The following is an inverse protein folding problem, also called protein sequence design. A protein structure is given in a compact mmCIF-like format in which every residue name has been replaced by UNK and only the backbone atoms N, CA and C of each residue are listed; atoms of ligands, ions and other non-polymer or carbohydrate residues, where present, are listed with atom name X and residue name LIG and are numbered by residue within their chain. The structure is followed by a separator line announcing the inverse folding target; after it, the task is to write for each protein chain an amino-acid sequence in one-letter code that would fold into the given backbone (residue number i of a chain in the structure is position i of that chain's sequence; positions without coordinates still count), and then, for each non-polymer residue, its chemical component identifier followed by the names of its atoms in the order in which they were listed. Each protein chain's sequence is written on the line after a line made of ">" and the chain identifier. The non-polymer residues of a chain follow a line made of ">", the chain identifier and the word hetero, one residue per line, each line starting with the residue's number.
data_IF_854508078371
#
_entry.id   IF_854508078371
#
_cell.length_a   1.000
_cell.length_b   1.000
_cell.length_c   1.000
_cell.angle_alpha   90.00
_cell.angle_beta   90.00
_cell.angle_gamma   90.00
#
_symmetry.space_group_name_H-M   'P 1'
#
loop_
_entity.id
_entity.type
_entity.pdbx_description
1 polymer ?
#
# COMPACT_ATOMS: atom_id res chain seq x y z
N UNK A 1 -4.40 1.44 24.66
CA UNK A 1 -4.55 2.22 23.38
C UNK A 1 -3.87 0.99 22.53
N UNK A 2 -4.64 0.04 21.40
CA UNK A 2 -4.49 -0.93 20.96
C UNK A 2 -5.59 -0.96 19.91
N UNK A 3 -6.37 -0.69 19.55
CA UNK A 3 -7.45 -0.32 18.61
C UNK A 3 -7.19 -0.17 17.13
N UNK A 4 -6.36 0.83 16.90
CA UNK A 4 -6.05 0.83 15.58
C UNK A 4 -4.76 0.29 15.08
N UNK A 5 -4.39 -1.30 15.55
CA UNK A 5 -3.84 -1.92 14.67
C UNK A 5 -4.70 -3.32 14.28
N UNK A 6 -6.24 -2.85 14.37
CA UNK A 6 -7.25 -4.07 13.90
C UNK A 6 -7.52 -4.32 12.84
N UNK A 7 -7.61 -3.07 11.95
CA UNK A 7 -7.37 -3.32 10.02
C UNK A 7 -7.38 -1.89 10.02
N UNK A 8 -6.55 -1.95 9.03
CA UNK A 8 -5.39 -0.87 8.38
C UNK A 8 -6.38 -0.43 6.91
N UNK A 9 -7.39 -1.27 6.79
CA UNK A 9 -8.48 -0.60 5.76
C UNK A 9 -9.64 -0.38 6.25
N UNK A 10 -9.47 0.48 7.69
CA UNK A 10 -10.69 1.13 8.13
C UNK A 10 -11.07 2.26 7.68
N UNK A 11 -11.73 2.93 7.02
CA UNK A 11 -12.31 4.18 6.73
C UNK A 11 -12.32 5.24 7.65
N UNK A 12 -12.20 6.32 7.00
CA UNK A 12 -11.97 7.80 7.82
C UNK A 12 -13.44 7.71 8.34
N UNK A 13 -14.50 7.54 7.87
CA UNK A 13 -15.95 7.76 8.59
C UNK A 13 -15.87 6.40 9.60
N UNK A 14 -15.57 5.52 9.72
CA UNK A 14 -15.14 4.38 10.67
C UNK A 14 -14.16 5.10 11.95
N UNK A 15 -13.49 5.47 11.98
CA UNK A 15 -12.35 5.60 12.62
C UNK A 15 -13.09 7.18 13.47
N UNK A 16 -13.58 7.71 12.34
CA UNK A 16 -14.48 9.44 12.94
C UNK A 16 -15.68 8.61 13.81
N UNK A 17 -16.10 8.11 13.05
CA UNK A 17 -17.35 7.49 13.93
C UNK A 17 -17.05 6.96 15.82
N UNK A 18 -15.78 6.15 15.33
CA UNK A 18 -15.44 5.02 16.87
C UNK A 18 -14.52 6.58 18.05
N UNK A 19 -14.37 7.11 17.59
CA UNK A 19 -13.58 8.17 17.81
C UNK A 19 -13.97 10.02 18.23
N UNK A 20 -15.43 9.20 17.87
CA UNK A 20 -16.65 10.76 18.43
C UNK A 20 -16.12 12.17 17.71
N UNK A 21 -15.28 12.28 16.44
CA UNK A 21 -14.50 12.94 15.97
C UNK A 21 -15.17 13.20 14.49
N UNK A 22 -15.05 14.22 13.59
CA UNK A 22 -14.88 14.24 12.38
C UNK A 22 -14.01 13.68 11.67
N UNK A 23 -14.20 13.35 10.37
CA UNK A 23 -13.84 12.33 9.51
C UNK A 23 -13.15 13.64 9.01
N UNK A 24 -12.93 14.66 8.81
CA UNK A 24 -11.76 15.75 7.96
C UNK A 24 -11.09 15.88 9.11
N UNK A 25 -10.75 16.36 10.55
CA UNK A 25 -10.01 15.98 11.84
C UNK A 25 -9.31 14.11 11.45
N UNK A 26 -9.78 13.32 11.08
CA UNK A 26 -9.32 12.30 10.90
C UNK A 26 -8.43 12.20 9.70
N UNK A 27 -8.68 12.66 8.86
CA UNK A 27 -7.54 13.23 7.35
C UNK A 27 -6.82 13.85 7.73
N UNK A 28 -7.08 15.08 8.55
CA UNK A 28 -5.95 16.15 9.04
C UNK A 28 -4.86 15.28 9.95
N UNK A 29 -5.37 14.87 10.23
CA UNK A 29 -4.42 14.16 11.23
C UNK A 29 -3.65 12.84 10.78
N UNK A 30 -4.36 11.91 9.95
CA UNK A 30 -3.50 10.75 9.02
C UNK A 30 -2.56 11.68 8.04
N UNK A 31 -2.88 12.89 7.41
CA UNK A 31 -1.99 13.97 6.55
C UNK A 31 -0.91 14.13 7.16
N UNK A 32 -1.34 15.00 8.49
CA UNK A 32 0.10 15.42 9.37
C UNK A 32 1.09 14.42 9.90
N UNK A 33 0.38 13.68 10.29
CA UNK A 33 1.25 11.81 11.05
C UNK A 33 1.78 10.78 9.60
N UNK A 34 1.48 11.86 8.28
CA UNK A 34 1.94 10.67 7.20
C UNK A 34 1.19 9.30 6.83
N UNK A 35 0.50 9.01 8.10
CA UNK A 35 -0.56 7.82 7.94
C UNK A 35 -1.68 7.43 6.71
N UNK A 36 -1.00 6.61 6.06
CA UNK A 36 -1.69 6.26 4.89
C UNK A 36 -3.13 4.86 5.43
N UNK A 37 -4.17 4.89 5.46
CA UNK A 37 -5.01 4.12 5.90
C UNK A 37 -6.74 4.23 4.94
N UNK A 38 -7.37 3.42 5.40
CA UNK A 38 -8.56 2.81 4.92
C UNK A 38 -7.96 2.54 3.42
N UNK A 39 -8.90 1.98 2.36
CA UNK A 39 -8.83 1.82 1.03
C UNK A 39 -7.70 2.95 0.86
N UNK A 40 -7.03 4.60 1.12
CA UNK A 40 -6.69 5.20 0.67
C UNK A 40 -5.27 4.71 0.57
N UNK A 41 -4.67 3.70 1.40
CA UNK A 41 -3.38 2.38 1.07
C UNK A 41 -2.93 2.33 -0.32
N UNK A 42 -3.90 3.07 -0.89
CA UNK A 42 -4.07 3.02 -2.08
C UNK A 42 -3.00 4.37 -2.52
N UNK A 43 -1.66 4.66 -2.39
CA UNK A 43 -0.76 4.75 -3.36
C UNK A 43 -0.63 6.45 -3.36
N UNK A 44 0.70 7.13 -2.94
CA UNK A 44 0.64 8.53 -3.11
C UNK A 44 0.06 8.93 -5.18
N UNK A 45 0.14 10.61 -5.09
CA UNK A 45 -0.46 10.68 -6.16
C UNK A 45 0.42 10.98 -7.50
N UNK A 46 1.81 10.86 -6.98
CA UNK A 46 3.03 10.68 -7.75
C UNK A 46 3.38 9.66 -8.16
N UNK A 47 3.17 7.84 -7.52
CA UNK A 47 3.27 6.90 -7.92
C UNK A 47 2.68 6.38 -8.96
N UNK A 48 4.06 6.32 -10.48
CA UNK A 48 3.18 5.82 -11.44
C UNK A 48 2.85 4.27 -11.17
N UNK A 49 1.60 4.08 -12.21
CA UNK A 49 1.12 2.76 -11.97
C UNK A 49 1.39 1.52 -11.36
N UNK A 50 2.89 1.47 -12.15
CA UNK A 50 4.45 0.59 -11.86
C UNK A 50 4.65 0.60 -10.79
N UNK A 51 4.44 1.32 -9.59
CA UNK A 51 5.05 1.72 -8.04
C UNK A 51 3.91 0.89 -7.31
N UNK A 52 2.58 1.45 -7.55
CA UNK A 52 1.25 0.66 -6.86
C UNK A 52 1.71 -0.89 -7.26
N UNK A 53 1.72 -1.23 -8.33
CA UNK A 53 1.87 -2.82 -8.71
C UNK A 53 3.18 -3.68 -7.81
N UNK A 54 4.04 -3.05 -8.04
CA UNK A 54 5.24 -3.45 -7.18
C UNK A 54 4.65 -3.40 -6.02
N UNK A 55 4.53 -2.21 -4.99
CA UNK A 55 4.15 -2.17 -3.88
C UNK A 55 3.02 -2.83 -3.17
N UNK A 56 1.90 -3.64 -4.10
CA UNK A 56 1.15 -4.71 -3.96
C UNK A 56 1.59 -6.05 -3.82
N UNK A 57 2.47 -6.75 -5.09
CA UNK A 57 3.13 -7.46 -5.20
C UNK A 57 4.50 -7.95 -4.26
N UNK A 58 4.77 -7.35 -3.72
CA UNK A 58 5.68 -7.41 -2.57
C UNK A 58 4.86 -7.33 -1.35
N UNK A 59 4.11 -6.85 -1.11
CA UNK A 59 2.81 -7.17 0.27
C UNK A 59 2.37 -8.65 0.27
N UNK A 60 2.14 -9.06 -1.51
CA UNK A 60 1.24 -10.61 -1.49
C UNK A 60 2.13 -11.20 -1.52
N UNK A 61 3.43 -11.68 -1.51
CA UNK A 61 4.00 -12.33 -1.83
C UNK A 61 5.11 -12.40 -0.30
N UNK A 62 4.87 -11.61 0.20
CA UNK A 62 5.89 -11.15 1.99
C UNK A 62 6.89 -10.78 1.32
N UNK A 63 7.62 -10.32 0.78
CA UNK A 63 8.72 -9.59 0.08
C UNK A 63 8.91 -8.20 -0.66
N UNK A 64 10.16 -7.96 -0.54
CA UNK A 64 10.76 -6.79 -1.16
C UNK A 64 9.74 -6.12 -2.89
N UNK A 65 10.10 -4.97 -2.76
CA UNK A 65 9.80 -4.66 -4.59
C UNK A 65 10.86 -4.59 -5.02
N UNK A 66 12.16 -4.98 -4.71
CA UNK A 66 13.56 -4.96 -5.06
C UNK A 66 13.49 -6.61 -5.55
N UNK A 67 12.60 -7.48 -4.78
CA UNK A 67 12.66 -8.88 -5.01
C UNK A 67 11.94 -9.27 -5.96
N UNK A 68 10.73 -8.58 -5.46
CA UNK A 68 9.70 -8.52 -7.38
C UNK A 68 10.49 -8.30 -8.51
N UNK A 69 11.19 -7.05 -8.29
CA UNK A 69 11.90 -6.51 -9.81
C UNK A 69 12.62 -7.64 -10.12
N UNK A 70 13.25 -8.37 -9.31
CA UNK A 70 14.49 -8.91 -9.43
C UNK A 70 13.82 -10.47 -10.26
N UNK A 71 12.82 -10.93 -9.24
CA UNK A 71 11.70 -11.98 -10.19
C UNK A 71 11.53 -11.61 -11.76
N UNK A 72 10.94 -10.40 -11.64
CA UNK A 72 10.52 -10.16 -13.11
C UNK A 72 11.52 -10.21 -14.20
N UNK A 73 13.27 -9.75 -13.96
CA UNK A 73 14.38 -9.46 -14.59
C UNK A 73 14.56 -11.49 -14.77
N UNK A 74 14.56 -12.11 -14.02
CA UNK A 74 15.43 -13.29 -14.45
C UNK A 74 14.26 -13.98 -14.76
N UNK A 75 12.89 -14.25 -14.68
CA UNK A 75 11.93 -14.50 -15.64
C UNK A 75 11.41 -14.20 -17.21
N UNK A 76 12.19 -12.89 -17.16
CA UNK A 76 12.52 -12.40 -18.57
C UNK A 76 13.48 -12.74 -19.72
N UNK A 77 14.89 -12.78 -18.77
CA UNK A 77 16.13 -13.62 -19.04
C UNK A 77 15.68 -15.07 -19.66
N UNK A 78 15.37 -15.73 -18.92
CA UNK A 78 15.16 -17.56 -19.07
C UNK A 78 13.82 -17.64 -20.12
N UNK A 79 12.80 -16.47 -20.23
CA UNK A 79 12.21 -16.66 -21.70
C UNK A 79 12.92 -16.00 -22.97
N UNK A 80 13.84 -15.02 -22.54
CA UNK A 80 15.05 -14.74 -23.97
C UNK A 80 16.05 -16.19 -24.24
N UNK A 81 16.31 -16.98 -23.36
CA UNK A 81 17.20 -18.24 -23.59
C UNK A 81 16.33 -19.28 -24.77
N UNK A 82 15.07 -19.18 -24.01
CA UNK A 82 14.52 -19.96 -24.80
C UNK A 82 13.94 -20.25 -25.62
N UNK A 83 13.96 -19.10 -26.05
CA UNK A 83 13.51 -18.43 -27.70
C UNK A 83 14.35 -18.73 -28.82
N UNK A 84 15.73 -19.02 -28.77
CA UNK A 84 16.41 -19.29 -29.23
C UNK A 84 17.09 -20.72 -29.72
#
# INVERSE_FOLDING_TARGET
>A
MREFTADPERTCFAIAQAAGCSAAYVRVVAHREGVTFGRALRVPARATKNRIWLECEALRMNCTIGEVIDAIVTDARLDSEEAD
#
